data_IF_241207241041
#
_entry.id   IF_241207241041
#
_cell.length_a   1.000
_cell.length_b   1.000
_cell.length_c   1.000
_cell.angle_alpha   90.00
_cell.angle_beta   90.00
_cell.angle_gamma   90.00
#
_symmetry.space_group_name_H-M   'P 1'
#
loop_
_entity.id
_entity.type
_entity.pdbx_description
1 polymer ?
#
# COMPACT_ATOMS: atom_id res chain seq x y z
N UNK A 1 15.53 -26.86 -46.04
CA UNK A 1 16.50 -27.12 -45.08
C UNK A 1 16.47 -26.49 -44.08
N UNK A 2 16.10 -26.25 -43.01
CA UNK A 2 17.10 -27.36 -42.05
C UNK A 2 17.87 -26.29 -41.84
N UNK A 3 18.31 -25.80 -40.84
CA UNK A 3 18.91 -26.97 -39.45
C UNK A 3 18.51 -26.27 -38.00
N UNK A 4 18.74 -27.12 -37.11
CA UNK A 4 18.30 -26.58 -35.47
C UNK A 4 19.68 -26.27 -35.12
N UNK A 5 20.00 -26.14 -33.80
CA UNK A 5 20.58 -26.33 -32.51
C UNK A 5 21.94 -25.44 -31.96
N UNK A 6 22.49 -25.45 -30.71
CA UNK A 6 22.27 -25.71 -29.99
C UNK A 6 23.18 -24.96 -28.75
N UNK A 7 22.62 -24.71 -27.56
CA UNK A 7 23.27 -24.49 -26.11
C UNK A 7 24.70 -24.90 -26.30
N UNK A 8 25.63 -24.15 -25.94
CA UNK A 8 26.44 -24.60 -24.90
C UNK A 8 26.89 -23.31 -23.71
N UNK A 9 26.30 -24.06 -22.13
CA UNK A 9 26.93 -23.56 -21.15
C UNK A 9 28.34 -23.67 -21.08
N UNK A 10 29.24 -23.07 -20.43
CA UNK A 10 30.29 -23.52 -19.65
C UNK A 10 30.91 -22.20 -18.79
N UNK A 11 31.05 -23.00 -17.21
CA UNK A 11 31.92 -21.77 -16.07
C UNK A 11 33.21 -21.34 -16.12
N UNK A 12 33.40 -20.25 -15.66
CA UNK A 12 34.59 -20.62 -14.17
C UNK A 12 34.90 -19.67 -13.94
N UNK A 13 35.38 -19.31 -12.43
CA UNK A 13 36.00 -18.41 -11.49
C UNK A 13 35.25 -18.08 -10.60
N UNK A 14 35.21 -18.80 -9.37
CA UNK A 14 36.79 -19.10 -8.29
C UNK A 14 37.43 -18.12 -7.99
N UNK A 15 37.07 -17.59 -6.60
CA UNK A 15 37.81 -18.12 -5.29
C UNK A 15 38.04 -17.13 -4.30
N UNK A 16 37.90 -17.95 -3.20
CA UNK A 16 38.07 -17.08 -1.96
C UNK A 16 37.06 -17.85 -0.64
N UNK A 17 37.48 -18.89 -0.55
CA UNK A 17 37.61 -18.88 1.13
C UNK A 17 38.72 -18.75 2.27
N UNK A 18 38.98 -18.60 3.45
CA UNK A 18 38.34 -19.92 4.13
C UNK A 18 38.00 -19.20 6.00
N UNK A 19 38.20 -20.60 6.21
CA UNK A 19 38.37 -21.13 7.90
C UNK A 19 37.48 -19.73 8.67
N UNK A 20 37.18 -20.72 10.53
CA UNK A 20 37.30 -21.65 10.69
C UNK A 20 36.46 -21.66 12.02
N UNK A 21 35.61 -22.66 12.07
CA UNK A 21 35.75 -23.99 13.29
C UNK A 21 35.37 -23.36 14.74
N UNK A 22 34.51 -23.87 15.61
CA UNK A 22 34.77 -24.93 16.97
C UNK A 22 34.54 -24.38 17.87
N UNK A 23 33.96 -24.72 18.78
CA UNK A 23 33.46 -25.09 20.81
C UNK A 23 33.80 -24.03 21.36
N UNK A 24 33.16 -24.22 22.84
CA UNK A 24 32.59 -25.18 23.51
C UNK A 24 32.65 -24.47 24.90
N UNK A 25 31.64 -24.47 25.80
CA UNK A 25 31.41 -24.92 27.08
C UNK A 25 32.55 -23.85 28.25
N UNK A 26 31.53 -23.34 29.09
CA UNK A 26 31.71 -23.72 30.92
C UNK A 26 32.35 -22.65 31.46
N UNK A 27 31.75 -22.38 32.58
CA UNK A 27 32.40 -22.17 34.08
C UNK A 27 33.57 -21.54 34.25
N UNK A 28 33.15 -20.57 35.55
CA UNK A 28 34.30 -20.37 36.62
C UNK A 28 35.25 -18.91 35.74
N UNK A 29 35.94 -18.50 36.61
CA UNK A 29 36.14 -18.04 38.60
C UNK A 29 36.71 -16.73 38.41
N UNK A 30 36.62 -16.10 39.36
CA UNK A 30 37.29 -15.10 40.48
C UNK A 30 37.61 -13.73 39.42
N UNK A 31 37.22 -12.36 39.85
CA UNK A 31 38.01 -11.44 41.32
C UNK A 31 39.28 -11.17 40.49
N UNK A 32 40.09 -9.98 41.46
CA UNK A 32 39.86 -9.61 42.42
C UNK A 32 40.31 -7.64 42.44
N UNK A 33 40.09 -7.53 44.02
CA UNK A 33 40.62 -6.32 44.55
C UNK A 33 41.03 -4.76 43.91
N UNK A 34 41.07 -3.55 44.79
CA UNK A 34 41.20 -3.31 45.85
C UNK A 34 40.98 -1.86 46.29
N UNK A 35 40.40 -2.12 47.59
CA UNK A 35 41.18 -0.79 48.72
C UNK A 35 40.95 0.54 48.05
N UNK A 36 40.10 1.39 49.10
CA UNK A 36 40.38 2.32 50.31
C UNK A 36 39.65 3.30 49.96
N UNK A 37 39.13 3.98 51.01
CA UNK A 37 39.34 4.36 52.54
C UNK A 37 38.41 5.71 52.88
N UNK A 38 38.32 5.14 54.31
CA UNK A 38 37.71 6.55 55.08
C UNK A 38 36.20 7.22 54.95
N UNK A 39 35.29 6.23 56.28
CA UNK A 39 35.81 6.52 57.51
C UNK A 39 34.45 7.32 58.06
N UNK A 40 35.04 7.01 59.52
CA UNK A 40 33.86 7.99 60.57
C UNK A 40 32.12 7.95 60.91
N UNK A 41 31.95 7.24 61.08
CA UNK A 41 30.88 7.25 62.87
C UNK A 41 29.54 7.83 63.03
N UNK A 42 28.94 7.18 63.33
CA UNK A 42 27.83 7.26 64.34
C UNK A 42 27.83 6.78 65.62
N UNK A 43 28.37 7.37 65.97
CA UNK A 43 28.19 7.68 67.99
C UNK A 43 26.71 7.95 68.20
N UNK A 44 25.98 7.28 68.83
CA UNK A 44 25.28 7.56 69.71
C UNK A 44 25.57 7.72 71.45
N UNK A 45 24.89 8.83 71.72
CA UNK A 45 24.76 9.23 73.24
C UNK A 45 26.45 8.19 73.82
N UNK A 46 27.34 9.67 74.07
CA UNK A 46 27.84 9.57 75.10
C UNK A 46 27.28 10.18 76.78
N UNK A 47 26.96 9.50 77.43
CA UNK A 47 27.14 9.89 78.14
C UNK A 47 28.64 9.00 79.56
N UNK A 48 29.26 9.58 79.34
CA UNK A 48 30.55 8.90 80.18
C UNK A 48 30.28 8.92 82.00
N UNK A 49 30.95 8.33 82.57
CA UNK A 49 31.88 7.10 82.38
C UNK A 49 32.40 7.09 83.87
N UNK A 50 33.61 5.99 84.25
CA UNK A 50 34.14 5.52 85.80
C UNK A 50 33.41 5.03 86.36
N UNK A 51 33.49 3.47 86.87
CA UNK A 51 34.76 3.44 86.83
C UNK A 51 35.26 2.90 88.43
N UNK A 52 35.27 2.10 89.01
CA UNK A 52 36.45 1.94 89.87
C UNK A 52 36.00 1.92 91.28
N UNK A 53 36.05 0.39 91.76
CA UNK A 53 36.90 0.17 93.35
C UNK A 53 36.25 0.53 94.90
N UNK A 54 36.23 -0.79 95.60
CA UNK A 54 36.60 -0.74 96.74
C UNK A 54 36.07 -0.54 97.92
N UNK A 55 35.67 -1.73 98.58
CA UNK A 55 34.80 -1.32 99.97
C UNK A 55 35.98 -1.02 101.31
N UNK A 56 35.69 0.33 101.80
CA UNK A 56 36.50 0.23 103.10
C UNK A 56 35.27 1.76 103.84
N UNK A 57 35.31 1.26 105.47
CA UNK A 57 34.08 1.81 106.21
C UNK A 57 34.66 3.31 106.57
N UNK A 58 33.67 4.10 107.18
CA UNK A 58 33.50 4.94 108.35
C UNK A 58 33.57 6.68 108.19
N UNK A 59 32.36 7.47 108.47
CA UNK A 59 32.19 8.60 109.19
C UNK A 59 33.02 9.82 108.95
N UNK A 60 32.51 10.83 109.43
CA UNK A 60 30.84 11.53 109.12
C UNK A 60 30.97 13.03 108.55
N UNK A 61 29.76 13.59 108.32
CA UNK A 61 29.35 14.70 108.02
C UNK A 61 30.03 16.44 108.31
N UNK A 62 30.19 17.46 107.92
CA UNK A 62 29.78 18.39 108.02
C UNK A 62 28.51 19.36 107.07
N UNK A 63 27.89 20.28 107.30
CA UNK A 63 26.21 20.59 107.03
C UNK A 63 25.96 21.73 106.05
N UNK A 64 25.03 21.34 105.86
CA UNK A 64 24.22 22.48 104.05
C UNK A 64 24.20 23.56 104.15
N UNK A 65 24.68 23.97 102.90
CA UNK A 65 24.44 25.74 102.90
C UNK A 65 23.51 26.05 101.77
N UNK A 66 22.41 26.30 102.21
CA UNK A 66 21.52 26.90 101.16
C UNK A 66 21.53 27.86 100.41
N UNK A 67 21.87 27.69 98.76
CA UNK A 67 21.70 28.95 97.86
C UNK A 67 20.24 29.17 97.17
N UNK A 68 19.53 29.74 97.48
CA UNK A 68 18.63 30.61 96.91
C UNK A 68 18.25 30.80 95.30
N UNK A 69 17.77 30.44 94.79
CA UNK A 69 17.73 30.68 93.45
C UNK A 69 16.68 31.94 93.48
N UNK A 70 17.21 32.94 92.89
CA UNK A 70 16.06 33.82 91.87
C UNK A 70 15.08 33.72 91.48
N UNK A 71 13.70 33.73 91.18
CA UNK A 71 12.71 33.65 90.58
C UNK A 71 13.56 34.13 88.89
N UNK A 72 13.73 33.27 87.64
CA UNK A 72 13.57 34.42 86.55
C UNK A 72 12.17 34.66 86.17
N UNK A 73 12.26 36.17 85.63
CA UNK A 73 10.58 36.80 85.13
C UNK A 73 10.03 35.98 84.16
N UNK A 74 8.67 36.15 84.32
CA UNK A 74 7.59 34.65 83.66
C UNK A 74 7.79 35.70 82.03
N UNK A 75 8.30 36.88 82.08
CA UNK A 75 8.36 37.47 80.63
C UNK A 75 9.18 37.20 79.43
N UNK A 76 10.43 36.82 79.95
CA UNK A 76 11.47 36.23 79.41
C UNK A 76 11.08 34.98 78.54
N UNK A 77 10.40 33.95 79.41
CA UNK A 77 9.85 32.76 78.66
C UNK A 77 8.53 33.24 77.74
N UNK A 78 7.55 33.96 78.15
CA UNK A 78 6.54 34.34 76.84
C UNK A 78 7.62 35.10 75.41
N UNK A 79 8.76 35.56 75.43
CA UNK A 79 9.49 36.78 74.75
C UNK A 79 9.70 35.02 73.48
N UNK A 80 10.70 34.17 74.39
CA UNK A 80 11.45 33.05 73.42
C UNK A 80 10.47 32.11 72.92
N UNK A 81 8.97 31.78 73.60
CA UNK A 81 7.56 31.22 72.80
C UNK A 81 7.30 31.87 71.83
N UNK A 82 6.95 33.17 71.97
CA UNK A 82 6.76 34.21 71.13
C UNK A 82 7.51 33.81 69.70
N UNK A 83 9.01 33.60 69.68
CA UNK A 83 10.15 33.46 68.61
C UNK A 83 10.21 32.37 68.25
N UNK A 84 9.77 31.12 68.99
CA UNK A 84 9.82 29.90 68.58
C UNK A 84 8.12 29.76 67.93
N UNK A 85 7.25 30.29 67.88
CA UNK A 85 5.81 29.81 67.40
C UNK A 85 5.96 31.04 66.18
N UNK A 86 6.78 31.61 66.03
CA UNK A 86 6.97 32.67 65.30
C UNK A 86 7.87 32.00 63.54
N UNK A 87 8.64 31.57 64.41
CA UNK A 87 9.64 30.72 63.43
C UNK A 87 9.24 29.25 62.89
N UNK A 88 8.44 28.81 63.60
CA UNK A 88 7.32 27.76 63.44
C UNK A 88 6.21 28.03 62.70
N UNK A 89 5.47 29.17 62.58
CA UNK A 89 4.28 29.97 61.19
C UNK A 89 5.42 29.97 60.17
N UNK A 90 6.66 30.43 60.24
CA UNK A 90 7.45 30.72 58.97
C UNK A 90 7.32 30.35 58.38
N UNK A 91 8.10 28.39 58.95
CA UNK A 91 8.45 27.12 58.43
C UNK A 91 7.59 26.59 57.99
N UNK A 92 6.16 26.63 58.57
CA UNK A 92 5.04 26.25 57.78
C UNK A 92 4.59 26.35 56.53
N UNK A 93 4.65 27.86 56.82
CA UNK A 93 4.50 29.00 55.63
C UNK A 93 5.45 28.53 54.47
N UNK A 94 6.50 28.23 54.82
CA UNK A 94 7.90 28.38 53.64
C UNK A 94 7.51 26.85 53.28
N UNK A 95 7.66 25.63 53.88
CA UNK A 95 7.31 24.32 53.48
C UNK A 95 6.02 24.49 52.69
N UNK A 96 4.46 25.20 53.27
CA UNK A 96 3.30 25.14 52.59
C UNK A 96 3.45 25.64 51.00
N UNK A 97 4.44 26.46 50.93
CA UNK A 97 4.75 26.74 49.59
C UNK A 97 5.82 26.60 48.91
N UNK A 98 6.67 25.50 49.04
CA UNK A 98 7.54 24.72 48.43
C UNK A 98 6.72 23.41 48.05
N UNK A 99 5.64 22.96 49.15
CA UNK A 99 4.86 21.72 48.55
C UNK A 99 3.81 22.40 47.66
N UNK A 100 3.37 23.95 47.17
CA UNK A 100 2.18 23.86 46.54
C UNK A 100 3.33 24.03 45.01
N UNK A 101 4.46 24.79 45.08
CA UNK A 101 5.18 24.82 43.62
C UNK A 101 5.27 23.04 43.30
N UNK A 102 6.01 22.05 43.93
CA UNK A 102 6.18 20.45 43.61
C UNK A 102 4.41 20.40 43.54
N UNK A 103 3.59 20.55 43.65
CA UNK A 103 2.47 20.00 43.08
C UNK A 103 2.18 21.12 41.88
N UNK A 104 2.50 22.09 41.94
CA UNK A 104 2.06 22.96 40.38
C UNK A 104 2.78 22.14 39.02
N UNK A 105 4.08 22.02 39.51
CA UNK A 105 4.94 20.97 38.41
C UNK A 105 4.29 20.29 38.32
N UNK A 106 3.86 19.21 39.06
CA UNK A 106 3.29 17.44 38.81
C UNK A 106 1.66 17.80 37.94
N UNK A 107 1.21 18.75 38.21
CA UNK A 107 0.08 19.08 37.69
C UNK A 107 0.10 18.99 36.27
N UNK A 108 1.35 19.92 35.94
CA UNK A 108 2.09 20.76 34.36
C UNK A 108 2.50 19.53 34.00
N UNK A 109 2.95 18.57 34.83
CA UNK A 109 3.31 17.56 33.82
C UNK A 109 2.61 16.54 33.67
N UNK A 110 1.98 16.27 34.59
CA UNK A 110 0.48 15.62 34.27
C UNK A 110 -0.38 15.94 32.74
N UNK A 111 -0.44 17.27 33.01
CA UNK A 111 -1.05 17.82 31.24
C UNK A 111 -0.36 17.19 30.09
N UNK A 112 1.25 17.72 30.41
CA UNK A 112 2.27 17.05 29.24
C UNK A 112 2.08 15.49 29.09
N UNK A 113 2.90 14.45 30.01
CA UNK A 113 1.99 13.35 29.47
C UNK A 113 0.89 12.84 28.84
N UNK A 114 -0.09 13.65 29.28
CA UNK A 114 -1.78 13.29 28.52
C UNK A 114 -1.42 13.88 27.11
N UNK A 115 -0.28 14.96 26.86
CA UNK A 115 -0.45 14.95 25.81
C UNK A 115 0.64 14.51 24.56
N UNK A 116 1.74 13.52 25.63
CA UNK A 116 2.34 13.20 24.91
C UNK A 116 1.82 11.49 24.63
N UNK A 117 0.88 11.16 25.77
CA UNK A 117 0.03 9.80 25.33
C UNK A 117 -1.22 10.10 24.34
N UNK A 118 -1.01 11.40 23.56
CA UNK A 118 -2.28 11.58 22.53
C UNK A 118 -3.38 11.49 22.99
N UNK A 119 -3.96 11.34 24.25
CA UNK A 119 -5.15 11.91 24.94
C UNK A 119 -5.73 13.42 24.89
N UNK A 120 -5.66 13.51 24.13
CA UNK A 120 -6.38 15.10 23.85
C UNK A 120 -7.03 15.77 24.47
N UNK A 121 -8.46 14.87 25.24
CA UNK A 121 -9.47 14.96 25.53
C UNK A 121 -8.86 14.98 27.00
N UNK A 122 -7.90 14.21 27.90
CA UNK A 122 -7.61 14.14 28.58
C UNK A 122 -7.07 15.21 29.32
N UNK A 123 -6.03 15.97 28.12
CA UNK A 123 -5.17 17.14 28.03
C UNK A 123 -6.20 18.16 28.33
N UNK A 124 -7.08 18.43 27.67
CA UNK A 124 -8.07 19.48 27.74
C UNK A 124 -8.83 19.34 29.14
N UNK A 125 -8.98 18.32 29.60
CA UNK A 125 -9.55 18.71 31.34
C UNK A 125 -8.48 18.96 32.30
N UNK A 126 -7.23 17.97 32.34
CA UNK A 126 -6.37 18.32 33.43
C UNK A 126 -5.98 19.62 33.20
N UNK A 127 -5.75 20.13 31.93
CA UNK A 127 -5.46 21.58 31.67
C UNK A 127 -6.72 23.11 32.18
N UNK A 128 -7.89 22.58 32.05
CA UNK A 128 -8.96 23.31 32.60
C UNK A 128 -8.70 23.35 34.17
N UNK A 129 -8.57 22.21 34.87
CA UNK A 129 -8.94 22.10 36.16
C UNK A 129 -7.18 22.65 36.60
N UNK A 130 -6.28 22.71 35.95
CA UNK A 130 -4.77 23.52 36.33
C UNK A 130 -4.89 24.71 36.68
N UNK A 131 -5.67 25.52 35.13
CA UNK A 131 -5.69 26.73 35.34
C UNK A 131 -6.83 27.68 36.42
N UNK A 132 -8.01 26.25 36.99
CA UNK A 132 -8.83 26.47 37.93
C UNK A 132 -8.17 26.47 39.02
N UNK A 133 -7.35 25.50 39.00
CA UNK A 133 -6.88 25.22 40.64
C UNK A 133 -5.23 26.31 41.00
N UNK A 134 -5.13 26.78 40.06
CA UNK A 134 -3.01 27.96 39.74
C UNK A 134 -3.82 28.65 38.68
N UNK A 135 -4.59 30.49 39.33
CA UNK A 135 -4.54 31.11 38.48
C UNK A 135 -3.54 31.77 37.99
N UNK A 136 -2.46 32.28 39.03
CA UNK A 136 -1.31 33.24 39.08
C UNK A 136 -0.03 32.29 38.61
N UNK A 137 -0.12 30.81 38.45
CA UNK A 137 0.86 30.41 38.31
C UNK A 137 1.75 30.90 37.09
N UNK A 138 3.05 31.00 36.83
CA UNK A 138 4.15 31.16 35.72
C UNK A 138 4.08 30.19 34.91
N UNK A 139 3.07 28.57 35.25
CA UNK A 139 3.60 27.59 34.12
C UNK A 139 1.92 27.55 33.04
N UNK A 140 0.79 29.29 33.93
CA UNK A 140 -0.31 29.29 33.19
C UNK A 140 -0.17 28.92 31.81
N UNK A 141 0.78 30.07 31.31
CA UNK A 141 1.47 30.30 29.59
C UNK A 141 1.33 29.25 28.79
N UNK A 142 2.16 28.10 29.62
CA UNK A 142 2.85 26.95 29.09
C UNK A 142 1.26 25.94 28.80
N UNK A 143 0.49 26.21 29.84
CA UNK A 143 -0.81 24.46 29.74
C UNK A 143 -1.57 25.55 29.17
N UNK A 144 -1.59 26.97 28.73
CA UNK A 144 -2.59 27.13 27.97
C UNK A 144 -1.74 27.27 26.60
N UNK A 145 -0.81 27.14 26.54
CA UNK A 145 -0.60 27.00 25.13
C UNK A 145 -0.61 25.31 24.31
N UNK A 146 -0.11 24.53 25.92
CA UNK A 146 -1.03 22.87 25.23
C UNK A 146 -2.09 22.67 25.32
N UNK A 147 -2.97 23.60 26.16
CA UNK A 147 -4.51 23.34 25.57
C UNK A 147 -4.60 23.99 23.64
N UNK A 148 -4.18 25.00 23.32
CA UNK A 148 -4.20 25.57 22.05
C UNK A 148 -3.88 23.85 21.43
N UNK A 149 -2.64 23.35 21.03
CA UNK A 149 -1.80 22.37 20.51
C UNK A 149 -2.80 21.13 20.46
N UNK A 150 -3.54 21.09 21.90
CA UNK A 150 -4.13 19.27 21.66
C UNK A 150 -5.53 19.89 21.02
N UNK A 151 -6.29 20.98 21.06
CA UNK A 151 -7.72 21.04 20.44
C UNK A 151 -7.17 21.36 19.00
N UNK A 152 -6.01 21.30 18.69
CA UNK A 152 -5.61 21.55 16.77
C UNK A 152 -5.76 19.98 16.66
N UNK A 153 -5.17 19.37 17.78
CA UNK A 153 -4.62 17.84 16.93
C UNK A 153 -5.98 17.10 17.52
N UNK A 154 -7.04 17.31 17.84
CA UNK A 154 -8.12 17.02 18.24
C UNK A 154 -8.82 17.12 17.11
N UNK A 155 -9.11 18.15 16.15
CA UNK A 155 -9.83 18.87 15.16
C UNK A 155 -8.90 17.87 13.95
N UNK A 156 -7.84 18.12 13.80
CA UNK A 156 -7.05 17.39 12.67
C UNK A 156 -7.42 15.80 13.24
N UNK A 157 -7.08 14.89 14.07
CA UNK A 157 -7.71 13.49 14.29
C UNK A 157 -9.37 13.58 13.96
N UNK A 158 -9.88 14.59 14.12
CA UNK A 158 -11.53 14.27 13.69
C UNK A 158 -11.33 13.96 11.96
N UNK A 159 -10.60 15.01 11.46
CA UNK A 159 -10.25 15.12 10.06
C UNK A 159 -10.02 14.01 9.43
N UNK A 160 -8.98 13.95 9.92
CA UNK A 160 -7.82 12.88 9.43
C UNK A 160 -8.91 11.50 9.60
N UNK A 161 -9.86 11.05 10.79
CA UNK A 161 -10.35 10.16 10.47
C UNK A 161 -11.60 9.53 9.54
N UNK A 162 -12.17 11.24 9.13
CA UNK A 162 -12.95 10.91 7.85
C UNK A 162 -12.20 11.14 6.59
N UNK A 163 -11.53 11.97 6.16
CA UNK A 163 -10.65 10.94 5.28
C UNK A 163 -10.48 9.81 5.05
N UNK A 164 -9.84 9.29 6.07
CA UNK A 164 -10.00 7.49 6.30
C UNK A 164 -11.14 6.67 5.62
N UNK A 165 -12.36 7.21 6.13
CA UNK A 165 -13.47 6.57 6.03
C UNK A 165 -13.96 6.76 4.63
N UNK A 166 -13.71 8.32 4.01
CA UNK A 166 -14.02 8.15 2.90
C UNK A 166 -13.40 7.88 1.59
N UNK A 167 -11.92 7.06 2.09
CA UNK A 167 -10.71 6.78 1.51
C UNK A 167 -11.45 4.86 1.35
N UNK A 168 -12.17 4.48 2.43
CA UNK A 168 -12.67 2.97 2.07
C UNK A 168 -13.93 3.20 1.65
N UNK A 169 -14.76 4.24 1.79
CA UNK A 169 -16.17 4.33 0.76
C UNK A 169 -15.69 4.18 -0.58
N UNK A 170 -14.49 4.73 -1.28
CA UNK A 170 -14.20 5.15 -2.29
C UNK A 170 -14.68 6.55 -2.90
N UNK A 171 -14.72 7.65 -2.16
CA UNK A 171 -14.91 8.80 -2.49
C UNK A 171 -13.61 10.18 -2.12
N UNK A 172 -13.13 9.42 -3.44
CA UNK A 172 -11.88 9.93 -3.45
C UNK A 172 -11.63 11.85 -3.51
N UNK A 173 -13.03 12.01 -4.22
CA UNK A 173 -12.85 13.34 -4.70
C UNK A 173 -13.19 14.26 -3.30
N UNK A 174 -14.01 13.74 -2.37
CA UNK A 174 -13.97 14.28 -0.86
C UNK A 174 -12.83 14.47 -0.28
N UNK A 175 -12.26 13.22 -0.26
CA UNK A 175 -10.96 12.93 0.43
C UNK A 175 -9.68 13.77 -0.38
N UNK A 176 -9.67 13.54 -0.88
CA UNK A 176 -9.04 14.82 -1.78
C UNK A 176 -9.15 16.14 -1.28
N UNK A 177 -9.92 16.76 -1.61
CA UNK A 177 -11.00 18.31 -0.88
C UNK A 177 -10.46 18.64 0.26
N UNK A 178 -10.85 17.76 1.26
CA UNK A 178 -10.47 17.42 2.44
C UNK A 178 -9.11 17.21 3.07
N UNK A 179 -8.17 16.85 2.23
CA UNK A 179 -6.82 16.76 2.70
C UNK A 179 -6.07 17.71 1.74
N UNK A 180 -6.54 18.18 1.20
CA UNK A 180 -5.65 19.69 0.45
C UNK A 180 -5.87 20.93 1.44
N UNK A 181 -7.37 21.14 2.35
CA UNK A 181 -7.57 21.60 3.35
C UNK A 181 -6.79 21.32 4.52
N UNK A 182 -5.87 20.41 5.02
CA UNK A 182 -6.01 19.53 5.92
C UNK A 182 -4.53 20.28 6.27
N UNK A 183 -4.51 21.39 7.23
CA UNK A 183 -3.53 21.85 7.78
C UNK A 183 -2.81 20.96 9.23
N UNK A 184 -2.02 19.98 8.57
CA UNK A 184 -1.33 18.91 9.97
C UNK A 184 -0.79 19.43 10.64
N UNK A 185 0.51 20.49 9.69
CA UNK A 185 1.55 21.03 10.67
C UNK A 185 1.71 21.13 11.88
N UNK A 186 2.75 20.63 12.11
CA UNK A 186 3.27 20.82 13.73
C UNK A 186 2.48 20.28 14.68
N UNK A 187 1.57 18.87 14.00
CA UNK A 187 0.74 18.06 14.67
C UNK A 187 0.85 16.97 14.92
N UNK A 188 1.05 15.66 16.17
CA UNK A 188 1.60 14.26 15.64
C UNK A 188 0.90 13.52 15.11
N UNK A 189 -0.15 14.38 13.68
CA UNK A 189 -0.86 13.66 12.65
C UNK A 189 -0.20 13.77 11.07
N UNK A 190 0.98 14.88 11.54
CA UNK A 190 2.00 15.16 10.09
C UNK A 190 1.74 13.81 9.39
N UNK A 191 2.65 13.27 10.12
CA UNK A 191 3.08 11.95 9.31
C UNK A 191 1.82 11.13 8.73
N UNK A 192 0.92 11.09 9.48
CA UNK A 192 -0.27 10.23 8.45
C UNK A 192 -0.91 10.87 8.07
N UNK A 193 -1.48 12.18 7.83
CA UNK A 193 -1.61 13.23 6.67
C UNK A 193 -0.40 12.70 5.07
N UNK A 194 0.04 13.20 5.80
CA UNK A 194 1.63 12.29 4.35
C UNK A 194 1.75 10.96 3.67
N UNK A 195 1.02 10.13 4.62
CA UNK A 195 0.76 9.11 4.32
C UNK A 195 -0.69 8.89 3.38
N UNK A 196 -1.17 9.37 4.15
CA UNK A 196 -3.09 9.49 3.56
C UNK A 196 -3.04 10.31 2.04
N UNK A 197 -1.80 11.40 2.00
CA UNK A 197 -1.73 12.05 0.79
C UNK A 197 -1.03 11.08 -0.22
N UNK A 198 0.35 10.16 -0.20
CA UNK A 198 0.19 9.35 -0.66
C UNK A 198 -0.86 7.99 -1.35
N UNK A 199 -1.51 7.34 -0.17
CA UNK A 199 -2.32 6.56 -0.29
C UNK A 199 -3.72 7.71 -1.44
N UNK A 200 -4.30 8.54 -1.29
CA UNK A 200 -5.37 8.71 -2.20
C UNK A 200 -4.26 9.20 -3.60
N UNK A 201 -2.89 9.43 -3.84
CA UNK A 201 -2.47 9.37 -5.07
C UNK A 201 -2.63 8.17 -5.99
N UNK A 202 -2.52 6.67 -5.08
CA UNK A 202 -2.42 5.57 -5.32
C UNK A 202 -3.87 5.36 -5.83
N UNK A 203 -4.64 5.73 -4.98
CA UNK A 203 -6.38 5.45 -4.91
C UNK A 203 -6.60 6.57 -6.64
N UNK A 204 -6.43 7.37 -6.64
CA UNK A 204 -6.59 8.16 -7.66
C UNK A 204 -6.53 7.59 -9.34
N UNK A 205 -4.94 7.14 -9.27
CA UNK A 205 -4.06 6.52 -10.05
C UNK A 205 -5.11 5.11 -10.79
N UNK A 206 -5.33 4.31 -9.25
CA UNK A 206 -6.34 3.14 -9.70
C UNK A 206 -7.89 3.02 -9.79
N UNK A 207 -8.70 4.87 -9.59
CA UNK A 207 -9.81 4.73 -10.12
C UNK A 207 -9.78 4.96 -11.37
N UNK A 208 -8.72 5.98 -12.16
CA UNK A 208 -8.17 6.59 -13.92
C UNK A 208 -8.13 5.31 -13.87
N UNK A 209 -7.29 4.06 -13.68
CA UNK A 209 -7.38 2.92 -14.64
C UNK A 209 -8.38 2.05 -14.57
N UNK A 210 -9.13 1.80 -13.48
CA UNK A 210 -10.48 1.29 -13.50
C UNK A 210 -11.45 1.69 -14.16
N UNK A 211 -11.74 3.14 -14.83
CA UNK A 211 -12.10 3.80 -15.66
C UNK A 211 -12.03 3.50 -16.88
N UNK A 212 -10.80 2.98 -17.41
CA UNK A 212 -10.41 2.76 -18.96
C UNK A 212 -10.67 1.28 -18.77
N UNK A 213 -10.42 0.42 -17.89
CA UNK A 213 -10.84 -0.90 -17.72
C UNK A 213 -12.31 -1.03 -18.30
N UNK A 214 -12.99 -0.37 -17.06
CA UNK A 214 -14.61 -0.48 -17.48
C UNK A 214 -14.71 0.00 -19.09
N UNK A 215 -14.28 0.42 -19.52
CA UNK A 215 -14.34 0.75 -21.18
C UNK A 215 -14.28 -0.34 -22.23
N UNK A 216 -13.01 -0.74 -21.84
CA UNK A 216 -12.68 -2.05 -22.79
C UNK A 216 -13.76 -3.60 -22.49
N UNK A 217 -14.22 -3.25 -20.84
CA UNK A 217 -15.19 -4.52 -20.61
C UNK A 217 -16.35 -3.76 -21.46
N UNK A 218 -16.46 -3.21 -21.28
CA UNK A 218 -17.80 -2.27 -22.00
C UNK A 218 -17.65 -2.60 -23.65
N UNK A 219 -16.56 -2.67 -24.28
CA UNK A 219 -16.76 -2.85 -25.61
C UNK A 219 -16.40 -4.23 -25.92
N UNK A 220 -15.77 -5.08 -25.21
CA UNK A 220 -15.71 -6.23 -25.39
C UNK A 220 -16.87 -7.02 -25.43
N UNK A 221 -18.13 -6.74 -24.06
CA UNK A 221 -19.57 -7.05 -24.30
C UNK A 221 -20.52 -6.35 -25.79
N UNK A 222 -20.02 -5.58 -26.01
CA UNK A 222 -20.67 -4.95 -27.72
C UNK A 222 -19.98 -5.85 -28.22
N UNK A 223 -19.30 -6.62 -28.45
CA UNK A 223 -18.23 -7.26 -29.96
C UNK A 223 -17.38 -6.62 -30.29
N UNK A 224 -17.22 -5.32 -29.66
CA UNK A 224 -16.20 -4.24 -30.06
C UNK A 224 -14.91 -4.71 -30.26
N UNK A 225 -14.22 -5.51 -30.55
CA UNK A 225 -13.38 -6.05 -29.77
C UNK A 225 -11.87 -5.37 -30.49
N UNK A 226 -11.85 -4.44 -31.59
CA UNK A 226 -10.77 -3.60 -31.83
C UNK A 226 -10.43 -2.77 -30.94
N UNK A 227 -12.08 -1.85 -30.86
CA UNK A 227 -11.73 -0.95 -29.84
C UNK A 227 -11.07 -1.82 -28.23
N UNK A 228 -11.43 -2.33 -28.28
CA UNK A 228 -10.45 -3.28 -26.70
C UNK A 228 -9.39 -3.51 -27.36
N UNK A 229 -8.85 -3.60 -28.02
CA UNK A 229 -7.29 -4.09 -28.50
C UNK A 229 -6.50 -2.90 -28.47
N UNK A 230 -7.34 -1.75 -28.98
CA UNK A 230 -6.59 -0.23 -29.36
C UNK A 230 -6.58 0.56 -27.73
N UNK A 231 -7.16 0.42 -26.86
CA UNK A 231 -7.25 0.77 -25.56
C UNK A 231 -6.36 0.30 -24.94
N UNK A 232 -6.68 -1.10 -24.68
CA UNK A 232 -5.58 -2.14 -23.97
C UNK A 232 -3.89 -1.96 -24.16
N UNK A 233 -3.99 -1.57 -25.96
CA UNK A 233 -2.46 -1.33 -26.42
C UNK A 233 -2.16 -0.12 -25.87
N UNK A 234 -2.36 1.02 -25.90
CA UNK A 234 -2.09 2.19 -25.33
C UNK A 234 -2.10 2.45 -23.81
N UNK A 235 -3.06 1.51 -23.33
CA UNK A 235 -3.13 1.54 -21.84
C UNK A 235 -1.84 0.91 -20.46
N UNK A 236 -1.53 1.78 -20.03
CA UNK A 236 -0.08 1.00 -18.79
C UNK A 236 -0.93 1.31 -17.56
N UNK A 237 -0.91 -0.06 -16.99
CA UNK A 237 -1.36 0.48 -15.48
C UNK A 237 -0.55 0.82 -14.05
N UNK A 238 -0.99 1.39 -13.30
CA UNK A 238 -0.47 2.02 -12.47
C UNK A 238 -0.30 1.23 -11.11
N UNK A 239 -1.19 0.49 -11.01
CA UNK A 239 -1.30 -0.68 -9.83
C UNK A 239 -1.20 -1.81 -9.84
N UNK A 240 -0.32 -2.70 -8.94
CA UNK A 240 -0.62 -4.39 -9.06
C UNK A 240 -1.71 -4.79 -9.55
N UNK A 241 -2.94 -4.41 -8.52
CA UNK A 241 -4.24 -4.29 -8.83
C UNK A 241 -5.07 -4.19 -10.12
N UNK A 242 -5.14 -3.02 -10.89
CA UNK A 242 -5.08 -3.13 -12.43
C UNK A 242 -4.30 -3.59 -13.41
N UNK A 243 -2.92 -3.73 -12.98
CA UNK A 243 -2.08 -4.92 -13.78
C UNK A 243 -2.86 -6.35 -14.14
N UNK A 244 -3.29 -6.94 -12.60
CA UNK A 244 -4.08 -8.41 -13.12
C UNK A 244 -5.38 -7.60 -13.47
N UNK A 245 -6.22 -6.50 -12.98
CA UNK A 245 -7.38 -6.92 -13.95
C UNK A 245 -6.88 -6.70 -15.78
N UNK A 246 -5.74 -5.59 -16.05
CA UNK A 246 -5.54 -5.56 -17.46
C UNK A 246 -5.16 -6.73 -17.93
N UNK A 247 -4.40 -7.59 -17.47
CA UNK A 247 -3.69 -9.47 -17.96
C UNK A 247 -5.09 -9.91 -18.08
N UNK A 248 -5.80 -9.95 -17.80
CA UNK A 248 -7.42 -10.72 -17.58
C UNK A 248 -7.97 -10.32 -18.52
N UNK A 249 -8.50 -9.03 -19.19
CA UNK A 249 -8.92 -8.26 -20.05
C UNK A 249 -8.40 -8.76 -21.53
N UNK A 250 -6.88 -8.47 -21.45
CA UNK A 250 -5.91 -8.56 -22.61
C UNK A 250 -6.16 -10.21 -23.25
N UNK A 251 -5.94 -11.09 -22.31
CA UNK A 251 -5.68 -12.23 -21.94
C UNK A 251 -7.33 -12.89 -22.98
N UNK A 252 -7.99 -12.12 -22.88
CA UNK A 252 -9.46 -12.33 -23.68
C UNK A 252 -9.70 -12.08 -24.78
N UNK A 253 -8.99 -10.73 -25.05
CA UNK A 253 -8.72 -9.98 -26.61
C UNK A 253 -7.57 -11.29 -27.45
N UNK A 254 -7.30 -11.70 -26.52
CA UNK A 254 -5.65 -12.29 -27.34
C UNK A 254 -6.18 -13.64 -27.94
N UNK A 255 -6.94 -14.28 -26.84
CA UNK A 255 -7.64 -15.50 -27.05
C UNK A 255 -8.87 -14.99 -28.29
N UNK A 256 -9.42 -14.37 -28.52
CA UNK A 256 -10.47 -14.04 -29.58
C UNK A 256 -9.68 -13.93 -31.01
N UNK A 257 -8.74 -12.95 -30.76
CA UNK A 257 -7.65 -13.03 -31.72
C UNK A 257 -6.89 -14.34 -32.15
N UNK A 258 -6.78 -15.27 -31.28
CA UNK A 258 -5.78 -16.70 -31.29
C UNK A 258 -6.71 -17.28 -32.53
N UNK A 259 -8.04 -17.21 -31.95
CA UNK A 259 -9.11 -18.32 -32.87
C UNK A 259 -9.29 -17.54 -34.00
N UNK A 260 -9.06 -16.49 -34.20
CA UNK A 260 -9.29 -15.83 -35.47
C UNK A 260 -8.19 -16.12 -36.27
N UNK A 261 -7.00 -16.07 -36.48
CA UNK A 261 -5.52 -16.59 -36.58
C UNK A 261 -5.21 -18.16 -36.61
N UNK A 262 -5.68 -18.53 -35.95
CA UNK A 262 -5.92 -20.42 -36.55
C UNK A 262 -7.16 -20.28 -37.77
N UNK A 263 -7.90 -19.87 -38.08
CA UNK A 263 -8.99 -19.99 -38.96
C UNK A 263 -8.10 -19.47 -40.23
N UNK A 264 -8.06 -18.40 -39.88
CA UNK A 264 -7.11 -17.97 -41.74
C UNK A 264 -5.49 -18.56 -41.89
N UNK A 265 -4.58 -19.62 -40.55
CA UNK A 265 -3.73 -20.30 -40.98
C UNK A 265 -4.23 -20.98 -41.61
N UNK A 266 -5.34 -22.13 -41.12
CA UNK A 266 -5.96 -22.91 -42.43
C UNK A 266 -6.36 -22.44 -43.57
N UNK A 267 -7.21 -21.71 -43.51
CA UNK A 267 -7.34 -20.56 -45.19
C UNK A 267 -6.11 -20.72 -46.10
N UNK A 268 -4.67 -20.22 -44.98
CA UNK A 268 -3.55 -20.36 -45.96
C UNK A 268 -2.96 -21.18 -46.49
N UNK A 269 -3.46 -22.44 -45.35
CA UNK A 269 -2.80 -23.59 -45.75
C UNK A 269 -3.80 -24.93 -46.80
N UNK A 270 -4.71 -24.05 -46.56
CA UNK A 270 -5.54 -25.00 -47.91
C UNK A 270 -5.52 -24.43 -49.32
N UNK A 271 -5.57 -22.92 -49.16
CA UNK A 271 -4.58 -22.48 -50.41
C UNK A 271 -3.67 -22.89 -51.27
N UNK A 272 -2.16 -22.96 -50.41
CA UNK A 272 -1.30 -23.41 -50.72
C UNK A 272 -1.25 -24.74 -51.46
N UNK A 273 -2.36 -25.70 -50.72
CA UNK A 273 -2.66 -26.84 -50.98
C UNK A 273 -3.63 -26.57 -52.42
N UNK A 274 -3.79 -25.74 -53.12
CA UNK A 274 -5.00 -26.00 -54.04
C UNK A 274 -6.10 -25.78 -53.93
N UNK A 275 -6.86 -26.09 -52.71
CA UNK A 275 -8.34 -26.12 -52.06
C UNK A 275 -8.64 -24.71 -52.31
N UNK A 276 -8.98 -23.94 -53.38
CA UNK A 276 -9.47 -22.97 -53.13
C UNK A 276 -10.91 -22.64 -52.27
N UNK A 277 -11.94 -24.24 -52.34
CA UNK A 277 -13.38 -23.94 -52.04
C UNK A 277 -13.09 -24.02 -50.68
N UNK A 278 -12.37 -24.59 -50.18
CA UNK A 278 -11.98 -24.65 -48.27
C UNK A 278 -11.26 -23.71 -47.82
N UNK A 279 -10.28 -22.59 -48.61
CA UNK A 279 -9.84 -21.49 -48.43
C UNK A 279 -11.12 -20.46 -48.12
N UNK A 280 -11.33 -20.66 -49.41
CA UNK A 280 -12.47 -19.54 -49.20
C UNK A 280 -13.43 -19.73 -48.17
N UNK A 281 -13.95 -20.83 -47.46
CA UNK A 281 -14.84 -21.21 -46.33
C UNK A 281 -14.18 -21.12 -45.19
N UNK A 282 -12.94 -20.80 -44.78
CA UNK A 282 -12.45 -20.71 -43.81
C UNK A 282 -11.89 -19.54 -43.71
N UNK A 283 -12.00 -18.55 -44.81
CA UNK A 283 -11.76 -16.86 -45.01
C UNK A 283 -13.03 -16.54 -44.77
N UNK A 284 -14.67 -16.76 -44.68
CA UNK A 284 -15.92 -16.51 -44.35
C UNK A 284 -16.01 -17.02 -43.02
N UNK A 285 -15.91 -18.07 -42.35
CA UNK A 285 -15.81 -18.17 -41.10
C UNK A 285 -15.60 -17.46 -40.19
N UNK A 286 -14.01 -16.62 -40.66
CA UNK A 286 -12.83 -15.97 -39.75
C UNK A 286 -13.98 -14.40 -39.47
N UNK A 287 -14.97 -13.86 -41.10
CA UNK A 287 -15.05 -12.80 -41.21
C UNK A 287 -16.37 -12.63 -40.21
N UNK A 288 -17.69 -13.79 -40.14
CA UNK A 288 -17.94 -13.89 -39.54
C UNK A 288 -18.16 -13.62 -38.03
N UNK A 289 -17.30 -14.86 -37.60
CA UNK A 289 -17.33 -15.39 -36.41
C UNK A 289 -16.12 -14.04 -35.58
N UNK A 290 -15.08 -13.52 -36.73
CA UNK A 290 -14.04 -12.85 -36.13
C UNK A 290 -14.01 -11.93 -36.79
N UNK A 291 -15.13 -10.60 -37.06
CA UNK A 291 -14.92 -9.80 -38.25
C UNK A 291 -14.13 -8.48 -37.80
N UNK A 292 -14.03 -8.14 -36.39
CA UNK A 292 -12.94 -7.34 -35.23
C UNK A 292 -11.79 -7.79 -35.23
N UNK A 293 -11.43 -9.23 -35.27
CA UNK A 293 -10.12 -9.49 -34.87
C UNK A 293 -9.04 -8.60 -36.07
N UNK A 294 -7.89 -8.92 -35.82
CA UNK A 294 -6.89 -8.60 -36.64
C UNK A 294 -6.74 -9.28 -37.74
N UNK A 295 -7.03 -10.80 -37.64
CA UNK A 295 -7.43 -11.94 -38.71
C UNK A 295 -8.10 -11.41 -40.27
N UNK A 296 -9.44 -10.92 -39.59
CA UNK A 296 -10.38 -10.38 -40.53
C UNK A 296 -9.83 -9.50 -41.65
N UNK A 297 -8.80 -8.83 -41.22
CA UNK A 297 -8.30 -7.70 -42.01
C UNK A 297 -7.71 -8.49 -43.05
N UNK A 298 -6.32 -9.33 -42.94
CA UNK A 298 -6.26 -9.92 -43.74
C UNK A 298 -7.08 -11.12 -44.52
N UNK A 299 -7.93 -11.50 -44.03
CA UNK A 299 -8.83 -12.14 -44.80
C UNK A 299 -9.71 -11.70 -45.86
N UNK A 300 -10.03 -10.46 -45.51
CA UNK A 300 -10.98 -9.66 -46.32
C UNK A 300 -9.99 -9.33 -47.70
N UNK A 301 -8.88 -9.00 -47.45
CA UNK A 301 -8.16 -8.93 -48.76
C UNK A 301 -7.64 -10.55 -49.50
N UNK A 302 -7.95 -11.81 -48.40
CA UNK A 302 -7.38 -12.32 -49.69
C UNK A 302 -8.97 -13.24 -50.17
N UNK A 303 -9.84 -12.84 -49.80
CA UNK A 303 -11.32 -13.10 -50.45
C UNK A 303 -11.14 -12.98 -52.02
N UNK A 304 -11.15 -11.84 -52.43
CA UNK A 304 -11.14 -11.70 -53.46
C UNK A 304 -10.49 -12.64 -54.51
N UNK A 305 -9.16 -12.41 -54.25
CA UNK A 305 -8.08 -13.39 -54.48
C UNK A 305 -8.17 -14.62 -54.86
N UNK A 306 -8.64 -15.54 -54.03
CA UNK A 306 -9.57 -17.03 -53.40
C UNK A 306 -10.65 -16.86 -54.69
N UNK A 307 -11.07 -15.72 -55.01
CA UNK A 307 -12.99 -16.41 -56.15
C UNK A 307 -12.22 -15.99 -57.33
N UNK A 308 -10.97 -15.07 -57.50
CA UNK A 308 -10.82 -15.30 -58.80
C UNK A 308 -9.79 -16.59 -59.22
N UNK A 309 -9.49 -16.91 -58.17
CA UNK A 309 -8.29 -18.27 -58.41
C UNK A 309 -9.43 -19.56 -58.61
N UNK A 310 -10.44 -19.25 -57.91
CA UNK A 310 -11.54 -20.46 -57.87
C UNK A 310 -11.90 -20.25 -59.37
N UNK A 311 -13.09 -19.06 -59.70
CA UNK A 311 -13.14 -18.40 -61.42
C UNK A 311 -12.47 -19.12 -62.60
N UNK A 312 -11.11 -19.09 -62.31
CA UNK A 312 -9.81 -19.56 -63.15
C UNK A 312 -9.89 -20.89 -62.91
N UNK A 313 -10.04 -21.43 -61.95
CA UNK A 313 -10.37 -23.24 -61.32
C UNK A 313 -11.54 -24.00 -62.62
N UNK A 314 -12.40 -23.30 -61.93
CA UNK A 314 -13.40 -23.65 -62.57
C UNK A 314 -13.86 -24.02 -64.13
N UNK A 315 -13.34 -22.56 -64.34
CA UNK A 315 -13.69 -22.36 -65.99
C UNK A 315 -12.48 -23.35 -66.37
N UNK A 316 -11.63 -23.60 -66.17
CA UNK A 316 -10.59 -24.84 -66.63
C UNK A 316 -11.34 -25.90 -67.07
N UNK A 317 -11.33 -26.55 -65.21
CA UNK A 317 -11.98 -27.45 -65.49
C UNK A 317 -13.81 -27.78 -66.13
N UNK A 318 -14.15 -26.97 -66.20
CA UNK A 318 -15.34 -27.07 -67.22
C UNK A 318 -14.93 -26.80 -68.62
N UNK A 319 -13.74 -26.30 -69.42
CA UNK A 319 -13.26 -26.58 -70.44
C UNK A 319 -12.69 -28.23 -70.66
N UNK A 320 -12.16 -28.40 -69.65
CA UNK A 320 -11.55 -30.01 -69.82
C UNK A 320 -12.76 -30.72 -69.85
N UNK A 321 -13.63 -30.80 -69.11
CA UNK A 321 -15.04 -31.40 -69.17
C UNK A 321 -15.71 -31.47 -70.65
N UNK A 322 -15.60 -30.29 -71.30
CA UNK A 322 -15.79 -30.14 -72.66
C UNK A 322 -15.00 -30.65 -73.58
N UNK A 323 -14.01 -30.58 -73.81
CA UNK A 323 -13.14 -31.54 -74.52
C UNK A 323 -13.15 -32.88 -74.40
N UNK A 324 -13.96 -33.22 -73.03
CA UNK A 324 -14.15 -34.92 -72.73
C UNK A 324 -15.32 -35.45 -72.90
N UNK A 325 -16.19 -34.28 -73.71
CA UNK A 325 -17.24 -34.59 -74.53
C UNK A 325 -18.37 -34.74 -72.87
N UNK A 326 -17.98 -34.58 -71.58
CA UNK A 326 -18.95 -34.75 -70.69
C UNK A 326 -19.73 -33.32 -70.40
N UNK A 327 -20.62 -33.01 -70.80
CA UNK A 327 -20.91 -31.88 -71.22
C UNK A 327 -21.91 -31.50 -69.52
N UNK A 328 -22.64 -32.25 -69.18
CA UNK A 328 -23.42 -32.28 -67.60
C UNK A 328 -22.63 -31.78 -67.02
N UNK A 329 -21.12 -32.56 -66.73
CA UNK A 329 -20.05 -31.77 -65.48
C UNK A 329 -19.55 -30.31 -66.01
N UNK A 330 -19.33 -30.20 -67.44
CA UNK A 330 -18.65 -28.65 -67.91
C UNK A 330 -19.70 -27.48 -67.83
N UNK A 331 -21.38 -28.49 -67.51
CA UNK A 331 -22.64 -27.31 -67.49
C UNK A 331 -21.98 -26.64 -66.24
N UNK A 332 -22.04 -27.63 -64.94
CA UNK A 332 -21.82 -27.43 -63.68
C UNK A 332 -20.69 -26.79 -63.30
N UNK A 333 -19.36 -26.53 -63.56
CA UNK A 333 -18.36 -25.72 -63.54
C UNK A 333 -18.75 -24.44 -64.04
N UNK A 334 -19.11 -24.68 -65.32
CA UNK A 334 -19.60 -23.41 -65.72
C UNK A 334 -20.10 -22.44 -65.18
N UNK A 335 -21.23 -22.97 -64.45
CA UNK A 335 -22.74 -22.60 -63.58
C UNK A 335 -22.10 -21.31 -62.44
N UNK A 336 -20.80 -22.88 -61.77
CA UNK A 336 -20.17 -22.65 -60.68
C UNK A 336 -19.51 -21.29 -60.61
N UNK A 337 -18.29 -21.24 -61.46
CA UNK A 337 -17.75 -20.32 -62.23
C UNK A 337 -18.40 -18.98 -62.42
N UNK A 338 -19.52 -18.40 -63.26
CA UNK A 338 -20.40 -17.54 -62.99
C UNK A 338 -21.01 -17.23 -61.91
N UNK A 339 -20.87 -17.80 -60.53
CA UNK A 339 -21.36 -17.81 -59.51
C UNK A 339 -20.25 -16.84 -59.22
N UNK A 340 -18.77 -16.54 -59.13
CA UNK A 340 -17.72 -16.02 -58.47
C UNK A 340 -17.37 -14.72 -59.67
N UNK A 341 -17.73 -15.05 -60.77
CA UNK A 341 -17.87 -13.47 -61.81
C UNK A 341 -18.57 -13.83 -62.90
N UNK A 342 -19.58 -13.13 -62.56
CA UNK A 342 -21.30 -13.64 -63.16
C UNK A 342 -20.87 -12.38 -64.80
N UNK A 343 -20.22 -11.69 -64.53
CA UNK A 343 -19.82 -11.24 -66.20
C UNK A 343 -18.98 -11.50 -67.24
N UNK A 344 -18.83 -12.49 -67.10
CA UNK A 344 -17.94 -13.05 -68.02
C UNK A 344 -18.84 -13.63 -69.04
N UNK A 345 -18.10 -12.93 -70.33
CA UNK A 345 -18.87 -13.39 -71.72
C UNK A 345 -17.99 -14.46 -71.67
N UNK A 346 -17.05 -15.02 -72.28
CA UNK A 346 -15.97 -16.06 -72.27
C UNK A 346 -17.20 -17.23 -71.64
N UNK A 347 -16.98 -17.43 -70.45
CA UNK A 347 -17.60 -18.35 -69.58
C UNK A 347 -19.09 -18.42 -70.04
N UNK A 348 -19.82 -17.25 -70.41
CA UNK A 348 -20.83 -17.59 -70.71
C UNK A 348 -21.53 -18.25 -71.94
N UNK A 349 -20.62 -17.69 -72.57
CA UNK A 349 -20.37 -18.38 -74.48
C UNK A 349 -20.05 -19.93 -73.81
N UNK A 350 -19.54 -20.17 -73.50
CA UNK A 350 -18.88 -21.85 -73.10
C UNK A 350 -19.85 -22.81 -72.69
N UNK A 351 -20.98 -22.08 -71.37
CA UNK A 351 -21.86 -22.30 -71.01
C UNK A 351 -22.87 -22.58 -72.04
N UNK A 352 -23.32 -21.90 -72.55
CA UNK A 352 -24.85 -21.91 -74.05
C UNK A 352 -23.98 -23.19 -75.19
N UNK A 353 -22.83 -23.29 -75.16
CA UNK A 353 -22.39 -24.08 -76.24
C UNK A 353 -22.74 -25.49 -75.29
N UNK A 354 -22.61 -25.82 -74.56
CA UNK A 354 -22.80 -27.07 -73.57
C UNK A 354 -24.29 -27.34 -73.60
N UNK A 355 -25.14 -26.20 -72.95
CA UNK A 355 -26.25 -26.46 -73.44
C UNK A 355 -27.02 -26.89 -74.75
N UNK A 356 -26.71 -26.12 -75.55
CA UNK A 356 -27.20 -26.59 -76.75
C UNK A 356 -26.56 -28.09 -77.08
N UNK A 357 -25.58 -28.66 -77.02
CA UNK A 357 -25.06 -29.71 -76.86
C UNK A 357 -25.90 -30.87 -76.04
N UNK A 358 -26.32 -30.87 -75.41
CA UNK A 358 -26.94 -32.05 -74.75
C UNK A 358 -28.40 -31.48 -75.10
N UNK A 359 -29.11 -30.10 -75.76
CA UNK A 359 -30.36 -30.04 -76.22
C UNK A 359 -30.53 -30.90 -77.59
N UNK A 360 -29.10 -31.28 -78.40
CA UNK A 360 -29.31 -31.87 -79.63
C UNK A 360 -28.95 -33.56 -79.54
N UNK A 361 -28.35 -33.65 -78.61
CA UNK A 361 -28.50 -35.28 -78.24
C UNK A 361 -29.50 -35.72 -77.49
N UNK A 362 -30.45 -34.97 -76.98
CA UNK A 362 -32.44 -35.45 -76.90
C UNK A 362 -32.84 -35.55 -77.75
#
# INVERSE_FOLDING_TARGET
GAEYEKTQVLDRGEAGGPEGQVVSAAAGTSSPEATRAYGVTKRVVGEGGEGGEGAATAAPAPPAVKVRRAPRPLWEYLVVVGVIVGVSVAVVFWWRALVSKEREQKAADAVENAYNQKRFDLVLLKAKRFLKDYPDSDLTGYVKGLMGRARKAEAVRRQVKKIEDMLKSGDISNAARMLDALNATGTPFEKKAAELRRRLKRAKAEAEDNRVLDSVELAIKRKRWRDAREVLLAFVPHTEKTLKRYERLKATVDKYDGEARKLLSQALSEHKAGNCSKAIRFVKLTLEGYGDSVAAEDARQLLPELKEEMFWQLRNEGKQHMEAERWRDAIRAFKEALKHKPDDAEVKSLLKRCEEKIGADR
#
